data_IF_901152607527
#
_entry.id   IF_901152607527
#
_cell.length_a   1.000
_cell.length_b   1.000
_cell.length_c   1.000
_cell.angle_alpha   90.00
_cell.angle_beta   90.00
_cell.angle_gamma   90.00
#
_symmetry.space_group_name_H-M   'P 1'
#
loop_
_entity.id
_entity.type
_entity.pdbx_description
1 polymer ?
#
# COMPACT_ATOMS: atom_id res chain seq x y z
N UNK A 1 24.92 -16.23 -27.50
CA UNK A 1 23.63 -17.39 -26.77
C UNK A 1 23.53 -17.14 -25.38
N UNK A 2 22.94 -16.79 -24.77
CA UNK A 2 22.40 -16.93 -23.67
C UNK A 2 22.16 -15.51 -22.78
N UNK A 3 21.23 -15.22 -23.59
CA UNK A 3 20.28 -13.79 -22.54
C UNK A 3 20.01 -13.81 -21.17
N UNK A 4 20.68 -13.02 -19.95
CA UNK A 4 20.59 -13.24 -19.42
C UNK A 4 19.25 -11.92 -18.76
N UNK A 5 17.99 -12.60 -18.99
CA UNK A 5 16.91 -11.81 -18.67
C UNK A 5 16.77 -11.38 -16.49
N UNK A 6 17.48 -10.64 -16.52
CA UNK A 6 17.37 -10.00 -14.71
C UNK A 6 15.70 -9.85 -14.84
N UNK A 7 15.12 -10.98 -14.23
CA UNK A 7 14.01 -10.18 -13.71
C UNK A 7 14.14 -9.35 -12.59
N UNK A 8 13.17 -8.18 -13.09
CA UNK A 8 12.94 -6.98 -11.95
C UNK A 8 12.25 -7.79 -10.85
N UNK A 9 12.75 -7.51 -9.85
CA UNK A 9 12.30 -7.65 -8.61
C UNK A 9 10.65 -7.63 -8.46
N UNK A 10 9.60 -8.42 -8.04
CA UNK A 10 8.31 -8.34 -7.94
C UNK A 10 8.10 -7.01 -6.62
N UNK A 11 8.40 -5.86 -6.66
CA UNK A 11 8.53 -4.72 -6.05
C UNK A 11 7.03 -4.68 -5.49
N UNK A 12 6.15 -5.48 -4.51
CA UNK A 12 5.31 -4.88 -4.04
C UNK A 12 5.36 -3.83 -3.67
N UNK A 13 4.77 -2.54 -3.60
CA UNK A 13 4.76 -1.48 -3.42
C UNK A 13 4.93 -1.56 -1.50
N UNK A 14 5.93 -0.74 -0.48
CA UNK A 14 5.42 -0.18 0.52
C UNK A 14 4.26 0.25 0.62
N UNK A 15 4.34 0.30 2.86
CA UNK A 15 2.97 1.27 3.18
C UNK A 15 3.37 2.51 2.70
N UNK A 16 4.42 2.84 2.90
CA UNK A 16 4.70 4.66 2.51
C UNK A 16 5.01 5.07 0.90
N UNK A 17 4.88 3.84 0.26
CA UNK A 17 4.79 4.30 -0.61
C UNK A 17 2.90 4.18 -1.50
N UNK A 18 2.47 3.26 -1.27
CA UNK A 18 1.01 2.75 -1.33
C UNK A 18 0.44 4.62 -0.47
N UNK A 19 0.49 5.31 0.33
CA UNK A 19 -0.09 6.23 1.13
C UNK A 19 0.60 7.81 0.43
N UNK A 20 1.79 7.66 0.07
CA UNK A 20 1.94 8.56 -1.25
C UNK A 20 1.91 8.94 -2.22
N UNK A 21 1.33 7.76 -3.21
CA UNK A 21 0.49 7.46 -4.56
C UNK A 21 -1.08 8.05 -4.22
N UNK A 22 -1.92 7.20 -3.20
CA UNK A 22 -2.76 8.08 -2.56
C UNK A 22 -3.15 8.95 -2.43
N UNK A 23 -2.44 10.17 -1.65
CA UNK A 23 -2.44 11.43 -1.33
C UNK A 23 -2.09 12.50 -2.83
N UNK A 24 -1.02 11.75 -3.64
CA UNK A 24 -1.32 11.93 -5.29
C UNK A 24 -2.98 12.12 -5.54
N UNK A 25 -3.29 10.81 -5.65
CA UNK A 25 -4.92 11.10 -6.17
C UNK A 25 -5.83 11.61 -6.04
N UNK A 26 -6.05 11.47 -4.59
CA UNK A 26 -7.07 12.73 -4.26
C UNK A 26 -6.60 13.85 -4.30
N UNK A 27 -5.00 14.69 -4.20
CA UNK A 27 -4.74 15.64 -5.04
C UNK A 27 -5.12 16.00 -6.06
N UNK A 28 -4.95 15.16 -7.15
CA UNK A 28 -5.56 14.96 -8.28
C UNK A 28 -7.06 15.45 -8.77
N UNK A 29 -7.42 14.58 -8.23
CA UNK A 29 -9.32 14.48 -8.15
C UNK A 29 -9.58 15.85 -7.59
N UNK A 30 -9.14 16.32 -6.22
CA UNK A 30 -9.10 18.00 -5.88
C UNK A 30 -9.28 18.88 -6.78
N UNK A 31 -8.48 18.92 -7.49
CA UNK A 31 -8.27 20.18 -8.15
C UNK A 31 -9.16 19.95 -9.12
N UNK A 32 -9.95 18.79 -9.78
CA UNK A 32 -11.06 18.59 -10.46
C UNK A 32 -11.39 18.97 -11.80
N UNK A 33 -9.41 19.09 -12.68
CA UNK A 33 -8.92 19.42 -13.95
C UNK A 33 -9.32 18.31 -15.11
N UNK A 34 -9.30 16.95 -14.41
CA UNK A 34 -9.76 15.91 -15.42
C UNK A 34 -10.41 15.61 -15.69
N UNK A 35 -11.10 14.84 -16.86
CA UNK A 35 -12.34 14.77 -17.86
C UNK A 35 -12.39 13.43 -17.09
N UNK A 36 -13.67 13.27 -16.82
CA UNK A 36 -14.37 12.05 -15.92
C UNK A 36 -14.01 10.38 -16.17
N UNK A 37 -13.46 9.87 -17.07
CA UNK A 37 -13.25 8.83 -17.76
C UNK A 37 -11.71 8.93 -17.12
N UNK A 38 -11.33 9.76 -16.90
CA UNK A 38 -9.85 9.69 -16.03
C UNK A 38 -9.72 10.00 -14.15
N UNK A 39 -10.92 10.64 -14.11
CA UNK A 39 -11.08 10.97 -12.67
C UNK A 39 -11.32 9.58 -11.74
N UNK A 40 -12.45 8.90 -13.35
CA UNK A 40 -13.13 7.22 -12.67
C UNK A 40 -11.52 6.46 -12.74
N UNK A 41 -11.10 6.36 -13.59
CA UNK A 41 -9.76 6.01 -13.70
C UNK A 41 -8.75 5.83 -12.17
N UNK A 42 -8.42 7.28 -11.68
CA UNK A 42 -7.80 7.60 -11.08
C UNK A 42 -8.71 7.07 -9.53
N UNK A 43 -10.06 7.28 -9.44
CA UNK A 43 -10.87 6.75 -8.18
C UNK A 43 -10.40 5.31 -7.89
N UNK A 44 -10.64 4.74 -8.78
CA UNK A 44 -10.76 2.84 -9.06
C UNK A 44 -9.15 2.72 -8.55
N UNK A 45 -7.98 3.55 -9.12
CA UNK A 45 -6.80 2.77 -8.58
C UNK A 45 -6.33 3.33 -6.96
N UNK A 46 -7.22 4.63 -6.91
CA UNK A 46 -7.27 5.13 -5.80
C UNK A 46 -7.77 3.69 -4.58
N UNK A 47 -9.21 3.54 -4.89
CA UNK A 47 -9.59 2.28 -4.13
C UNK A 47 -8.81 1.26 -3.90
N UNK A 48 -7.69 0.83 -4.95
CA UNK A 48 -7.22 -0.48 -5.38
C UNK A 48 -5.92 -0.48 -3.92
N UNK A 49 -5.36 1.01 -4.26
CA UNK A 49 -4.51 1.02 -3.53
C UNK A 49 -4.72 1.53 -1.70
N UNK A 50 -6.12 2.06 -1.36
CA UNK A 50 -6.86 1.67 -0.22
C UNK A 50 -7.00 0.28 0.46
N UNK A 51 -7.58 -0.74 -0.44
CA UNK A 51 -7.45 -2.24 0.01
C UNK A 51 -6.60 -2.26 0.20
N UNK A 52 -5.17 -2.46 -1.12
CA UNK A 52 -3.76 -2.80 -0.60
C UNK A 52 -2.99 -2.75 1.05
N UNK A 53 -3.17 -1.19 1.10
CA UNK A 53 -2.81 -0.70 2.71
C UNK A 53 -3.38 -1.22 3.34
N UNK A 54 -5.02 -1.51 3.60
CA UNK A 54 -5.52 -2.34 4.57
C UNK A 54 -4.83 -3.69 4.55
N UNK A 55 -4.56 -4.59 4.08
CA UNK A 55 -4.52 -5.66 3.81
C UNK A 55 -2.51 -5.79 4.08
N UNK A 56 -1.85 -4.67 4.58
CA UNK A 56 -0.56 -4.60 5.11
C UNK A 56 -0.68 -4.30 6.30
N UNK A 57 -1.68 -3.65 6.88
CA UNK A 57 -1.75 -3.35 8.09
C UNK A 57 -2.45 -4.08 8.58
N UNK A 58 -3.38 -4.79 8.29
CA UNK A 58 -3.67 -6.43 8.91
C UNK A 58 -2.79 -7.62 8.59
N UNK A 59 -2.18 -7.96 8.22
CA UNK A 59 -0.99 -8.87 7.99
C UNK A 59 0.06 -7.75 9.60
N UNK A 60 0.73 -6.56 9.63
CA UNK A 60 1.64 -6.08 10.41
C UNK A 60 0.65 -6.59 11.85
N UNK A 61 -0.83 -6.27 11.85
CA UNK A 61 -1.40 -6.40 13.65
C UNK A 61 -1.53 -8.00 13.66
N UNK A 62 -1.30 -8.70 12.81
CA UNK A 62 -1.36 -10.45 12.61
C UNK A 62 -0.36 -10.52 13.56
N UNK A 63 1.01 -10.34 12.92
CA UNK A 63 2.44 -10.08 13.51
C UNK A 63 2.29 -9.73 14.80
N UNK A 64 1.57 -8.88 15.09
CA UNK A 64 2.36 -8.18 16.44
C UNK A 64 1.32 -8.96 17.28
N UNK A 65 -0.25 -9.75 17.16
CA UNK A 65 -0.73 -10.32 17.99
C UNK A 65 -0.32 -12.04 18.27
N UNK A 66 0.92 -12.35 17.25
CA UNK A 66 1.26 -13.84 17.61
C UNK A 66 2.31 -13.26 18.77
N UNK A 67 3.43 -12.21 18.26
CA UNK A 67 4.42 -11.81 18.97
C UNK A 67 3.65 -11.69 20.65
N UNK A 68 3.09 -11.43 20.67
CA UNK A 68 2.13 -11.22 22.04
C UNK A 68 1.53 -12.10 23.14
N UNK A 69 1.55 -12.89 21.94
CA UNK A 69 0.71 -14.52 22.74
C UNK A 69 2.20 -15.18 22.71
N UNK A 70 3.08 -15.43 21.76
CA UNK A 70 4.13 -15.82 22.41
C UNK A 70 5.53 -15.41 23.70
N UNK A 71 4.77 -14.40 24.37
CA UNK A 71 5.35 -13.69 25.12
C UNK A 71 7.15 -13.10 25.24
N UNK A 72 7.21 -13.10 23.70
CA UNK A 72 8.28 -12.42 23.16
C UNK A 72 8.85 -10.80 23.51
N UNK A 73 7.61 -10.21 23.60
CA UNK A 73 7.31 -8.65 23.88
C UNK A 73 6.69 -8.10 25.12
N UNK A 74 7.54 -7.75 26.17
CA UNK A 74 6.86 -6.94 27.21
C UNK A 74 5.92 -5.66 26.63
N UNK A 75 4.86 -5.49 27.31
CA UNK A 75 4.10 -4.69 26.84
C UNK A 75 5.34 -2.99 27.08
N UNK A 76 5.05 -2.44 26.12
CA UNK A 76 5.75 -1.08 25.56
C UNK A 76 4.87 -0.22 27.02
N UNK A 77 5.45 0.12 27.96
CA UNK A 77 4.41 0.86 29.16
C UNK A 77 4.35 2.47 28.29
N UNK A 78 2.93 2.65 28.71
CA UNK A 78 2.95 4.67 27.85
C UNK A 78 3.91 5.69 28.66
#
# INVERSE_FOLDING_TARGET
MSDKREQAPDKTPSFDEILAELRQIVETLERGELPLERSLGEFERGVSLSRRGQHILDEAEQRVEVLMRDGTTQPLEP
#
